data_IF_927575490032
#
_entry.id   IF_927575490032
#
_cell.length_a   1.000
_cell.length_b   1.000
_cell.length_c   1.000
_cell.angle_alpha   90.00
_cell.angle_beta   90.00
_cell.angle_gamma   90.00
#
_symmetry.space_group_name_H-M   'P 1'
#
loop_
_entity.id
_entity.type
_entity.pdbx_description
1 polymer ?
#
# COMPACT_ATOMS: atom_id res chain seq x y z
N UNK A 1 -14.62 -11.99 3.45
CA UNK A 1 -13.84 -11.13 2.10
C UNK A 1 -13.79 -9.81 2.91
N UNK A 2 -12.73 -8.57 3.07
CA UNK A 2 -12.73 -7.60 3.56
C UNK A 2 -13.03 -6.78 1.74
N UNK A 3 -13.99 -5.77 2.17
CA UNK A 3 -14.06 -4.11 0.35
C UNK A 3 -13.59 -3.51 1.11
N UNK A 4 -13.07 -3.31 -0.11
CA UNK A 4 -12.03 -1.29 -0.62
C UNK A 4 -13.11 -0.77 -1.53
N UNK A 5 -13.49 0.04 -1.31
CA UNK A 5 -14.39 0.98 -2.13
C UNK A 5 -15.46 0.05 -2.99
N UNK A 6 -15.89 -0.92 -2.01
CA UNK A 6 -17.21 -1.94 -2.63
C UNK A 6 -16.60 -2.63 -3.20
N UNK A 7 -15.07 -2.95 -3.64
CA UNK A 7 -14.33 -3.98 -4.35
C UNK A 7 -14.08 -5.34 -3.41
N UNK A 8 -14.00 -6.58 -3.81
CA UNK A 8 -14.04 -7.62 -2.88
C UNK A 8 -12.25 -7.50 -2.86
N UNK A 9 -11.67 -8.03 -1.56
CA UNK A 9 -10.19 -8.09 -1.62
C UNK A 9 -9.36 -9.08 -0.54
N UNK A 10 -8.89 -9.40 -1.44
CA UNK A 10 -7.30 -10.92 -0.34
C UNK A 10 -6.52 -10.06 0.28
N UNK A 11 -6.45 -10.42 2.16
CA UNK A 11 -5.66 -9.41 2.83
C UNK A 11 -4.41 -10.35 2.64
N UNK A 12 -3.61 -9.54 2.63
CA UNK A 12 -1.95 -10.10 3.10
C UNK A 12 -1.71 -9.32 4.04
N UNK A 13 -0.99 -10.03 5.57
CA UNK A 13 -0.45 -9.57 6.23
C UNK A 13 1.18 -10.12 6.59
N UNK A 14 2.46 -9.56 6.68
CA UNK A 14 3.41 -9.50 7.28
C UNK A 14 3.62 -9.25 8.49
N UNK A 15 4.18 -9.83 8.97
CA UNK A 15 4.57 -9.51 10.83
C UNK A 15 5.96 -10.17 10.92
N UNK A 16 6.68 -9.14 11.42
CA UNK A 16 8.44 -9.59 11.67
C UNK A 16 8.36 -9.68 13.50
N UNK A 17 8.60 -10.82 14.25
CA UNK A 17 8.12 -11.39 15.49
C UNK A 17 9.41 -10.71 16.25
N UNK A 18 10.82 -10.22 15.46
CA UNK A 18 12.17 -9.91 16.31
C UNK A 18 13.13 -8.92 15.41
N UNK A 19 13.25 -8.11 16.02
CA UNK A 19 14.27 -6.92 15.08
C UNK A 19 14.98 -7.74 15.06
N UNK A 20 15.55 -7.40 13.29
CA UNK A 20 17.24 -8.36 12.84
C UNK A 20 17.52 -6.84 12.25
N UNK A 21 19.07 -6.71 12.03
CA UNK A 21 19.30 -5.84 10.75
C UNK A 21 19.10 -6.48 9.48
N UNK A 22 18.75 -5.47 8.43
CA UNK A 22 17.72 -5.83 7.20
C UNK A 22 16.37 -5.58 7.37
N UNK A 23 15.18 -6.05 7.82
CA UNK A 23 14.34 -5.41 8.65
C UNK A 23 13.65 -4.22 8.79
N UNK A 24 13.00 -3.36 7.79
CA UNK A 24 12.62 -2.05 7.72
C UNK A 24 11.25 -1.90 8.26
N UNK A 25 10.41 -2.91 8.20
CA UNK A 25 9.35 -2.45 9.71
C UNK A 25 8.99 -3.82 10.47
N UNK A 26 8.18 -3.63 11.08
CA UNK A 26 7.19 -4.78 12.26
C UNK A 26 6.83 -5.35 11.48
N UNK A 27 5.02 -4.62 11.38
CA UNK A 27 4.12 -5.52 10.35
C UNK A 27 4.32 -4.80 9.21
N UNK A 28 3.62 -5.17 7.69
CA UNK A 28 3.17 -4.69 6.14
C UNK A 28 1.66 -5.52 5.89
N UNK A 29 0.83 -4.70 5.93
CA UNK A 29 -0.44 -5.64 5.18
C UNK A 29 -0.98 -4.88 4.00
N UNK A 30 -1.44 -6.01 3.17
CA UNK A 30 -1.43 -5.13 1.82
C UNK A 30 -2.86 -6.11 1.82
N UNK A 31 -4.42 -5.00 1.20
CA UNK A 31 -5.66 -5.58 0.25
C UNK A 31 -5.17 -5.67 -0.95
N UNK A 32 -5.13 -6.67 -1.71
CA UNK A 32 -5.35 -7.00 -3.02
C UNK A 32 -6.46 -7.12 -3.75
N UNK A 33 -6.65 -6.18 -4.76
CA UNK A 33 -8.15 -6.71 -5.36
C UNK A 33 -8.40 -7.98 -5.82
N UNK A 34 -9.47 -8.52 -5.80
CA UNK A 34 -9.82 -10.07 -6.37
C UNK A 34 -10.15 -9.94 -7.44
N UNK A 35 -10.11 -8.84 -8.47
CA UNK A 35 -10.23 -8.80 -9.99
C UNK A 35 -9.19 -8.34 -10.95
N UNK A 36 -8.58 -7.20 -10.12
CA UNK A 36 -7.86 -6.63 -10.94
C UNK A 36 -6.15 -7.28 -10.37
N UNK A 37 -6.11 -7.80 -9.37
CA UNK A 37 -4.95 -8.85 -9.09
C UNK A 37 -3.77 -7.37 -8.64
N UNK A 38 -4.41 -6.44 -8.46
CA UNK A 38 -3.31 -5.25 -7.72
C UNK A 38 -3.42 -5.08 -6.16
N UNK A 39 -1.96 -4.68 -5.53
CA UNK A 39 -2.53 -3.90 -3.95
C UNK A 39 -3.25 -2.69 -4.18
N UNK A 40 -4.30 -2.86 -3.59
CA UNK A 40 -5.51 -0.82 -3.34
C UNK A 40 -5.36 -0.37 -1.73
N UNK A 41 -4.99 -1.00 -1.41
CA UNK A 41 -4.47 -0.49 0.46
C UNK A 41 -3.14 -1.05 0.79
N UNK A 42 -2.36 -0.16 1.22
CA UNK A 42 -1.00 -0.78 2.10
C UNK A 42 -1.16 0.04 3.32
N UNK A 43 -0.36 -0.85 4.40
CA UNK A 43 -0.76 -0.24 5.88
C UNK A 43 0.80 -0.99 6.27
N UNK A 44 1.99 0.04 6.55
CA UNK A 44 2.83 -0.27 7.05
C UNK A 44 3.05 0.06 8.59
N UNK A 45 3.50 -0.50 9.42
CA UNK A 45 3.62 -0.39 10.67
C UNK A 45 5.30 -0.51 11.33
N UNK A 46 6.02 0.70 12.42
CA UNK A 46 7.02 0.31 12.89
C UNK A 46 7.14 -0.57 13.94
N UNK A 47 8.55 -0.59 14.21
CA UNK A 47 8.82 -1.36 15.06
C UNK A 47 8.22 -1.06 16.00
N UNK A 48 7.51 -1.63 17.68
CA UNK A 48 6.98 -0.58 18.52
C UNK A 48 8.06 -0.46 19.91
N UNK A 49 7.97 -0.01 20.37
CA UNK A 49 9.04 0.82 21.21
C UNK A 49 9.76 0.04 22.57
N UNK A 50 8.19 -0.12 22.74
CA UNK A 50 8.26 -1.38 23.94
C UNK A 50 7.20 -2.72 23.36
N UNK A 51 8.02 -4.06 23.77
CA UNK A 51 7.77 -5.60 23.62
C UNK A 51 5.51 -5.42 24.43
N UNK A 52 4.81 -5.88 23.25
CA UNK A 52 3.61 -5.90 23.33
C UNK A 52 2.77 -4.38 23.76
N UNK A 53 3.53 -3.50 23.10
CA UNK A 53 2.79 -1.79 22.82
C UNK A 53 2.43 -2.41 21.37
N UNK A 54 1.28 -1.16 21.08
CA UNK A 54 0.72 -0.96 19.94
C UNK A 54 1.89 -0.43 19.02
N UNK A 55 2.48 -1.22 17.95
CA UNK A 55 3.36 -0.57 16.86
C UNK A 55 2.83 0.40 15.90
N UNK A 56 3.88 1.93 15.93
CA UNK A 56 2.96 2.74 15.10
C UNK A 56 2.84 2.29 14.12
N UNK A 57 1.90 3.47 13.20
CA UNK A 57 1.55 3.32 11.55
C UNK A 57 2.77 4.18 11.26
N UNK A 58 3.38 4.03 10.37
CA UNK A 58 4.39 4.92 9.34
C UNK A 58 3.54 5.08 8.33
N UNK A 59 2.85 4.29 7.63
CA UNK A 59 2.35 4.82 6.62
C UNK A 59 1.24 4.48 6.07
N UNK A 60 0.11 4.78 5.30
CA UNK A 60 -1.26 4.03 4.99
C UNK A 60 -1.53 4.87 3.55
N UNK A 61 -1.68 4.24 2.72
CA UNK A 61 -2.43 4.17 1.26
C UNK A 61 -3.31 3.24 0.80
N UNK A 62 -4.57 3.80 0.05
CA UNK A 62 -5.63 3.32 -0.04
C UNK A 62 -5.92 4.52 -2.21
N UNK A 63 -5.80 3.43 -2.81
CA UNK A 63 -5.90 3.88 -3.77
C UNK A 63 -7.49 3.11 -4.26
N UNK A 64 -8.36 3.85 -4.98
CA UNK A 64 -9.93 3.92 -5.33
C UNK A 64 -10.15 4.80 -7.12
N UNK A 65 -10.81 3.96 -7.56
CA UNK A 65 -10.64 4.05 -8.87
C UNK A 65 -9.62 3.59 -9.95
N UNK A 66 -9.34 2.68 -9.50
CA UNK A 66 -7.92 2.39 -10.22
C UNK A 66 -8.25 1.67 -11.32
N UNK A 67 -7.83 2.07 -12.90
CA UNK A 67 -7.92 2.33 -14.26
C UNK A 67 -6.89 1.02 -14.29
N UNK A 68 -6.43 0.01 -15.24
CA UNK A 68 -5.52 -0.58 -15.75
C UNK A 68 -5.29 -0.04 -17.35
N UNK A 69 -4.23 -0.14 -17.85
CA UNK A 69 -4.19 0.45 -19.06
C UNK A 69 -4.92 1.19 -19.62
N UNK A 70 -5.04 2.42 -19.20
CA UNK A 70 -5.92 3.46 -19.54
C UNK A 70 -5.09 4.32 -20.79
N UNK A 71 -4.20 3.39 -21.83
CA UNK A 71 -3.99 4.24 -22.70
C UNK A 71 -3.53 5.50 -22.86
N UNK A 72 -2.70 5.96 -21.62
CA UNK A 72 -2.01 7.05 -21.96
C UNK A 72 -1.04 7.42 -23.20
N UNK A 73 -1.06 8.26 -23.03
CA UNK A 73 -0.28 9.19 -24.35
C UNK A 73 1.24 9.27 -23.85
N UNK A 74 2.26 9.24 -24.92
CA UNK A 74 3.67 9.70 -24.38
C UNK A 74 3.69 11.37 -24.12
N UNK A 75 2.89 11.82 -24.61
CA UNK A 75 2.80 13.13 -24.47
C UNK A 75 2.38 13.80 -23.13
N UNK A 76 1.73 12.74 -22.24
CA UNK A 76 1.59 13.02 -20.99
C UNK A 76 2.45 12.91 -20.27
N UNK A 77 3.63 12.00 -20.39
CA UNK A 77 4.70 12.39 -19.81
C UNK A 77 5.92 13.31 -19.55
N UNK A 78 5.89 14.19 -20.32
CA UNK A 78 6.20 15.06 -20.82
C UNK A 78 6.38 16.34 -19.71
N UNK A 79 8.02 16.19 -19.34
CA UNK A 79 8.32 17.40 -18.46
C UNK A 79 7.38 18.51 -18.24
N UNK A 80 6.82 19.29 -19.06
CA UNK A 80 6.65 20.81 -19.82
C UNK A 80 5.26 20.49 -18.77
N UNK A 81 4.45 19.44 -18.75
CA UNK A 81 3.66 19.06 -18.37
C UNK A 81 3.35 19.22 -16.74
N UNK A 82 4.28 19.29 -16.10
CA UNK A 82 4.44 18.86 -14.84
C UNK A 82 4.86 20.22 -13.98
N UNK A 83 5.37 21.41 -14.90
CA UNK A 83 5.41 22.96 -14.72
C UNK A 83 4.39 23.10 -14.45
N UNK A 84 3.35 23.43 -13.27
CA UNK A 84 1.69 24.34 -13.15
C UNK A 84 2.01 25.68 -14.16
N UNK A 85 1.02 26.40 -14.11
CA UNK A 85 1.12 27.88 -14.07
C UNK A 85 1.85 29.00 -13.84
#
# INVERSE_FOLDING_TARGET
TATIDGRPCEMLRITHPLRRDGLQFFSASMSIDSELHVPVRFDVYDWPETPGQQAPLMAEFTYTNVTLNADLDDATFKPEILRGP
#
